data_IF_711494539098
#
_entry.id   IF_711494539098
#
_cell.length_a   1.000
_cell.length_b   1.000
_cell.length_c   1.000
_cell.angle_alpha   90.00
_cell.angle_beta   90.00
_cell.angle_gamma   90.00
#
_symmetry.space_group_name_H-M   'P 1'
#
loop_
_entity.id
_entity.type
_entity.pdbx_description
1 polymer ?
#
# COMPACT_ATOMS: atom_id res chain seq x y z
N UNK A 1 -2.10 -53.87 44.13
CA UNK A 1 -1.60 -52.32 43.87
C UNK A 1 -0.80 -52.06 42.85
N UNK A 2 -1.46 -51.11 41.43
CA UNK A 2 -2.21 -50.15 41.63
C UNK A 2 -2.19 -49.35 40.26
N UNK A 3 -2.57 -49.49 39.63
CA UNK A 3 -3.26 -48.20 39.01
C UNK A 3 -3.09 -47.96 37.70
N UNK A 4 -3.90 -47.77 36.09
CA UNK A 4 -4.00 -47.32 34.96
C UNK A 4 -3.58 -45.82 35.30
N UNK A 5 -3.23 -45.22 34.62
CA UNK A 5 -2.80 -43.80 34.88
C UNK A 5 -2.20 -43.21 33.16
N UNK A 6 -3.25 -43.84 32.42
CA UNK A 6 -2.75 -43.26 30.87
C UNK A 6 -3.28 -41.59 30.79
N UNK A 7 -2.47 -40.73 30.69
CA UNK A 7 -2.90 -39.38 30.71
C UNK A 7 -1.62 -38.67 29.42
N UNK A 8 -1.71 -38.42 27.92
CA UNK A 8 -2.94 -37.89 27.26
C UNK A 8 -3.08 -36.78 28.00
N UNK A 9 -2.11 -35.91 28.11
CA UNK A 9 -2.16 -34.17 28.07
C UNK A 9 -1.07 -33.72 27.00
N UNK A 10 -0.67 -34.31 26.11
CA UNK A 10 -0.37 -33.80 25.09
C UNK A 10 -1.35 -33.51 24.05
N UNK A 11 -2.57 -32.77 24.34
CA UNK A 11 -3.72 -32.48 24.02
C UNK A 11 -3.46 -30.96 24.07
N UNK A 12 -2.32 -29.94 24.25
CA UNK A 12 -1.93 -28.81 23.33
C UNK A 12 -2.97 -28.56 21.75
N UNK A 13 -3.84 -28.90 21.66
CA UNK A 13 -5.26 -27.90 21.70
C UNK A 13 -4.52 -26.34 21.58
N UNK A 14 -4.26 -25.59 20.83
CA UNK A 14 -4.16 -25.89 19.63
C UNK A 14 -3.52 -24.59 18.50
N UNK A 15 -2.76 -25.38 17.34
CA UNK A 15 -2.10 -24.20 16.50
C UNK A 15 -3.26 -23.57 16.13
N UNK A 16 -3.98 -22.64 16.39
CA UNK A 16 -5.03 -21.94 15.84
C UNK A 16 -4.63 -21.39 15.22
N UNK A 17 -4.98 -20.55 13.75
CA UNK A 17 -4.77 -20.00 12.46
C UNK A 17 -4.92 -18.67 12.98
N UNK A 18 -4.35 -17.73 12.52
CA UNK A 18 -5.61 -16.46 13.10
C UNK A 18 -6.36 -15.75 12.38
N UNK A 19 -6.49 -16.44 11.35
CA UNK A 19 -7.82 -16.75 10.02
C UNK A 19 -7.92 -17.77 9.13
N UNK A 20 -8.76 -18.29 9.40
CA UNK A 20 -9.53 -19.20 8.54
C UNK A 20 -10.74 -18.37 7.42
N UNK A 21 -10.33 -18.59 6.25
CA UNK A 21 -11.10 -18.28 5.23
C UNK A 21 -11.80 -19.56 4.56
N UNK A 22 -13.29 -19.99 4.89
CA UNK A 22 -14.04 -21.11 4.54
C UNK A 22 -14.81 -21.43 3.17
N UNK A 23 -14.38 -22.23 2.27
CA UNK A 23 -15.38 -22.49 0.95
C UNK A 23 -15.69 -21.70 0.02
N UNK A 24 -14.42 -21.09 0.30
CA UNK A 24 -14.37 -20.03 -1.31
C UNK A 24 -13.80 -20.68 -2.54
N UNK A 25 -13.84 -19.75 -3.53
CA UNK A 25 -13.26 -20.30 -5.04
C UNK A 25 -12.16 -19.66 -5.11
N UNK A 26 -11.26 -20.37 -4.83
CA UNK A 26 -9.82 -19.41 -4.86
C UNK A 26 -9.15 -19.11 -6.19
N UNK A 27 -9.17 -17.95 -6.65
CA UNK A 27 -8.29 -17.51 -7.84
C UNK A 27 -6.99 -17.24 -7.46
N UNK A 28 -5.77 -17.64 -7.14
CA UNK A 28 -4.97 -17.58 -7.03
C UNK A 28 -3.65 -16.37 -7.63
N UNK A 29 -4.18 -15.72 -8.95
CA UNK A 29 -3.19 -14.84 -9.40
C UNK A 29 -2.28 -15.42 -10.92
N UNK A 30 -2.31 -16.74 -10.45
CA UNK A 30 -1.05 -17.39 -11.38
C UNK A 30 -1.21 -17.53 -13.11
N UNK A 31 -3.26 -17.58 -13.17
CA UNK A 31 -3.53 -17.92 -14.47
C UNK A 31 -4.11 -19.58 -14.55
N UNK A 32 -3.69 -20.22 -13.29
CA UNK A 32 -4.27 -21.49 -13.26
C UNK A 32 -6.15 -21.46 -13.12
N UNK A 33 -6.92 -22.21 -13.55
CA UNK A 33 -8.16 -22.57 -13.50
C UNK A 33 -8.87 -22.24 -11.50
N UNK A 34 -9.92 -21.55 -11.56
CA UNK A 34 -10.29 -21.35 -10.24
C UNK A 34 -10.77 -22.99 -9.63
N UNK A 35 -10.73 -23.16 -8.21
CA UNK A 35 -10.88 -24.25 -7.25
C UNK A 35 -11.53 -23.50 -5.87
N UNK A 36 -12.39 -25.08 -5.59
CA UNK A 36 -12.66 -24.75 -4.30
C UNK A 36 -11.74 -24.83 -3.54
N UNK A 37 -11.75 -24.25 -1.93
CA UNK A 37 -10.93 -24.05 -1.06
C UNK A 37 -11.04 -23.52 0.15
N UNK A 38 -10.39 -24.02 0.98
CA UNK A 38 -10.27 -22.68 2.41
C UNK A 38 -8.79 -21.86 2.51
N UNK A 39 -8.42 -21.25 3.11
CA UNK A 39 -7.16 -20.44 3.26
C UNK A 39 -7.04 -20.11 4.73
N UNK A 40 -6.24 -20.41 5.25
CA UNK A 40 -5.52 -20.21 6.10
C UNK A 40 -4.43 -19.19 7.08
N UNK A 41 -4.56 -18.22 7.39
CA UNK A 41 -3.81 -17.20 7.30
C UNK A 41 -2.90 -17.16 8.94
N UNK A 42 -1.42 -17.28 9.36
CA UNK A 42 -1.32 -17.08 10.46
C UNK A 42 0.15 -16.43 10.56
N UNK A 43 0.45 -15.09 11.46
CA UNK A 43 1.20 -14.17 11.67
C UNK A 43 1.74 -13.52 9.99
N UNK A 44 0.57 -12.76 9.68
CA UNK A 44 0.05 -12.14 8.55
C UNK A 44 0.73 -12.71 7.42
N UNK A 45 0.87 -14.06 7.41
CA UNK A 45 1.11 -14.75 5.75
C UNK A 45 0.09 -15.88 5.37
N UNK A 46 -0.07 -16.56 4.07
CA UNK A 46 -0.98 -17.76 3.80
C UNK A 46 0.05 -19.04 4.42
N UNK A 47 -0.49 -19.60 4.78
CA UNK A 47 0.33 -21.12 5.57
C UNK A 47 -0.08 -22.10 5.34
N UNK A 48 -1.73 -22.05 4.48
CA UNK A 48 -2.19 -22.94 3.54
C UNK A 48 -3.30 -22.86 2.73
N UNK A 49 -3.31 -23.57 1.52
CA UNK A 49 -4.70 -23.12 0.82
C UNK A 49 -4.67 -24.62 0.26
N UNK A 50 -6.22 -25.24 0.54
CA UNK A 50 -7.11 -26.12 0.31
C UNK A 50 -7.89 -26.62 1.41
N UNK A 51 -7.59 -28.15 1.72
CA UNK A 51 -8.49 -28.41 2.86
C UNK A 51 -8.10 -28.07 4.14
N UNK A 52 -8.26 -27.44 4.56
CA UNK A 52 -7.52 -26.93 5.97
C UNK A 52 -9.08 -27.89 7.20
N UNK A 53 -7.93 -28.69 8.00
CA UNK A 53 -9.18 -29.58 9.34
C UNK A 53 -9.42 -28.65 10.11
N UNK A 54 -8.34 -27.49 10.59
CA UNK A 54 -8.26 -26.81 12.02
C UNK A 54 -8.89 -25.46 11.51
N UNK A 55 -9.25 -24.24 12.81
CA UNK A 55 -9.97 -23.83 12.99
C UNK A 55 -9.10 -22.56 13.24
N UNK A 56 -9.68 -20.98 12.58
CA UNK A 56 -8.58 -19.97 13.12
C UNK A 56 -9.24 -19.57 14.17
N UNK A 57 -8.64 -17.98 14.99
CA UNK A 57 -9.31 -16.90 15.95
C UNK A 57 -10.67 -16.61 15.33
N UNK A 58 -10.57 -16.51 13.87
CA UNK A 58 -11.64 -15.83 13.28
C UNK A 58 -11.45 -16.92 11.68
N UNK A 59 -12.74 -16.57 11.91
CA UNK A 59 -13.63 -17.90 10.60
C UNK A 59 -14.42 -16.85 9.69
N UNK A 60 -14.07 -16.86 8.48
CA UNK A 60 -14.85 -16.01 7.34
C UNK A 60 -15.40 -16.91 6.37
N UNK A 61 -16.60 -17.31 6.50
CA UNK A 61 -17.42 -17.95 5.26
C UNK A 61 -17.47 -16.99 4.35
N UNK A 62 -16.72 -17.71 3.44
CA UNK A 62 -16.77 -17.29 1.49
C UNK A 62 -17.49 -18.00 0.68
N UNK A 63 -18.47 -19.29 1.38
CA UNK A 63 -19.09 -19.87 0.42
C UNK A 63 -19.82 -19.12 -0.68
N UNK A 64 -19.36 -19.46 -2.12
CA UNK A 64 -20.24 -19.30 -2.93
C UNK A 64 -19.39 -17.66 -3.46
N UNK A 65 -18.33 -17.18 -2.82
CA UNK A 65 -17.85 -16.08 -3.03
C UNK A 65 -16.72 -16.71 -3.64
N UNK A 66 -15.48 -15.64 -4.55
CA UNK A 66 -14.26 -15.51 -4.91
C UNK A 66 -13.04 -14.77 -3.82
N UNK A 67 -12.37 -15.74 -3.76
CA UNK A 67 -11.21 -15.34 -2.81
C UNK A 67 -9.93 -15.56 -3.46
N UNK A 68 -9.05 -14.22 -3.77
CA UNK A 68 -8.31 -13.63 -4.98
C UNK A 68 -7.13 -13.36 -3.95
N UNK A 69 -5.94 -12.97 -4.61
CA UNK A 69 -4.79 -11.80 -3.82
C UNK A 69 -5.50 -10.88 -3.71
N UNK A 70 -5.38 -9.63 -2.77
CA UNK A 70 -5.42 -8.53 -2.98
C UNK A 70 -5.05 -7.55 -4.36
N UNK A 71 -5.66 -6.80 -4.89
CA UNK A 71 -5.19 -6.18 -6.25
C UNK A 71 -4.04 -5.39 -5.60
N UNK A 72 -3.15 -4.94 -6.68
CA UNK A 72 -2.34 -4.17 -7.13
C UNK A 72 -2.57 -2.93 -8.08
N UNK A 73 -2.60 -2.09 -7.28
CA UNK A 73 -2.86 -0.53 -8.05
C UNK A 73 -1.35 -0.09 -8.47
N UNK A 74 -0.97 -0.23 -9.94
CA UNK A 74 0.58 0.32 -10.38
C UNK A 74 0.86 1.65 -10.53
N UNK A 75 -0.46 2.31 -10.59
CA UNK A 75 -1.06 4.08 -10.98
C UNK A 75 -1.88 4.47 -9.94
N UNK A 76 -1.16 5.07 -9.21
CA UNK A 76 -1.94 6.09 -8.39
C UNK A 76 -1.08 7.40 -8.11
N UNK A 77 -2.05 8.36 -7.62
CA UNK A 77 -1.59 9.70 -6.96
C UNK A 77 -2.27 9.64 -5.60
N UNK A 78 -2.06 8.72 -4.90
CA UNK A 78 -2.43 8.71 -3.52
C UNK A 78 -1.39 9.62 -2.43
N UNK A 79 0.33 9.54 -3.26
CA UNK A 79 0.91 10.53 -2.55
C UNK A 79 1.12 11.91 -1.61
N UNK A 80 -0.38 12.32 -1.75
CA UNK A 80 -0.74 13.12 -0.84
C UNK A 80 -1.75 12.84 0.09
N UNK A 81 -2.47 11.96 -0.44
CA UNK A 81 -4.01 11.69 -0.05
C UNK A 81 -3.78 11.03 1.41
N UNK A 82 -2.18 9.98 0.99
CA UNK A 82 -2.32 9.15 1.77
C UNK A 82 -2.31 9.54 3.71
N UNK A 83 -1.57 11.12 3.95
CA UNK A 83 -1.48 11.85 4.95
C UNK A 83 -2.57 12.55 5.46
N UNK A 84 -3.89 12.36 4.89
CA UNK A 84 -5.12 12.79 5.72
C UNK A 84 -6.43 11.26 5.52
N UNK A 85 -5.96 10.35 4.38
CA UNK A 85 -7.13 9.02 4.56
C UNK A 85 -6.02 8.17 3.97
N UNK A 86 -5.50 7.41 5.74
CA UNK A 86 -4.22 6.44 5.17
C UNK A 86 -4.72 4.83 5.06
N UNK A 87 -6.12 4.54 4.67
CA UNK A 87 -6.78 3.93 4.18
C UNK A 87 -6.85 4.04 2.46
N UNK A 88 -6.27 4.89 1.65
CA UNK A 88 -6.33 4.79 0.74
C UNK A 88 -7.92 4.35 0.18
N UNK A 89 -8.89 4.94 1.04
CA UNK A 89 -10.15 4.36 0.85
C UNK A 89 -10.81 4.34 -0.78
N UNK A 90 -10.55 5.38 -1.29
CA UNK A 90 -11.25 4.86 -2.70
C UNK A 90 -10.62 3.62 -3.43
N UNK A 91 -9.31 2.79 -3.42
CA UNK A 91 -8.81 1.92 -3.42
C UNK A 91 -8.85 0.77 -3.12
N UNK A 92 -9.16 0.76 -1.22
CA UNK A 92 -9.31 -0.43 -1.00
C UNK A 92 -10.42 -1.11 -0.37
N UNK A 93 -11.57 0.00 -0.37
CA UNK A 93 -12.82 -0.63 -0.54
C UNK A 93 -13.54 -1.04 -1.82
N UNK A 94 -12.54 -1.37 -3.27
CA UNK A 94 -12.31 -1.86 -4.37
C UNK A 94 -11.67 -3.36 -4.66
N UNK A 95 -10.88 -3.48 -3.38
CA UNK A 95 -10.10 -4.46 -2.84
C UNK A 95 -8.31 -4.36 -3.43
N UNK A 96 -8.19 -3.25 -3.67
CA UNK A 96 -6.51 -2.66 -3.37
C UNK A 96 -6.22 -2.83 -2.15
N UNK A 97 -5.13 -3.58 -1.99
CA UNK A 97 -4.09 -4.30 -0.94
C UNK A 97 -2.95 -3.31 -0.93
N UNK A 98 -2.31 -2.78 -2.11
CA UNK A 98 -0.52 -2.76 -2.37
C UNK A 98 -0.97 -1.62 -3.54
N UNK A 99 -0.84 -0.24 -3.34
CA UNK A 99 -0.78 1.30 -4.31
C UNK A 99 0.18 1.46 -4.92
N UNK A 100 1.01 1.78 -6.22
CA UNK A 100 2.52 2.20 -6.44
C UNK A 100 1.99 3.77 -6.48
N UNK A 101 2.63 4.82 -5.97
CA UNK A 101 2.78 6.48 -5.75
C UNK A 101 3.81 6.99 -6.94
N UNK A 102 3.99 8.17 -7.27
CA UNK A 102 4.92 8.72 -7.68
C UNK A 102 4.85 8.78 -9.18
N UNK A 103 4.01 8.67 -9.35
CA UNK A 103 3.70 8.27 -11.07
C UNK A 103 3.71 10.09 -11.89
N UNK A 104 4.09 9.24 -13.38
CA UNK A 104 3.65 10.64 -14.33
C UNK A 104 4.84 11.89 -13.71
N UNK A 105 5.76 11.79 -13.30
CA UNK A 105 7.04 12.32 -12.83
C UNK A 105 6.70 13.51 -11.47
N UNK A 106 4.99 13.24 -11.15
CA UNK A 106 5.06 14.14 -10.04
C UNK A 106 4.66 12.82 -8.44
N UNK A 107 5.63 13.97 -7.53
CA UNK A 107 5.78 13.40 -6.15
C UNK A 107 5.70 14.37 -5.26
N UNK A 108 5.34 14.12 -3.87
CA UNK A 108 5.46 15.42 -3.21
C UNK A 108 7.23 15.72 -2.80
N UNK A 109 8.47 14.61 -2.97
CA UNK A 109 9.48 14.88 -2.37
C UNK A 109 10.32 14.37 -3.52
N UNK A 110 11.37 14.83 -3.59
CA UNK A 110 12.31 15.73 -2.73
C UNK A 110 11.43 17.50 -2.63
N UNK A 111 11.71 18.07 -1.62
CA UNK A 111 10.98 19.21 -1.41
C UNK A 111 12.04 20.50 -1.23
N UNK A 112 11.94 21.52 -1.81
CA UNK A 112 12.94 22.68 -1.40
C UNK A 112 12.23 23.21 -0.10
N UNK A 113 12.98 23.67 0.53
CA UNK A 113 12.61 25.21 1.54
C UNK A 113 11.70 26.14 0.87
N UNK A 114 10.55 26.33 1.01
CA UNK A 114 9.63 27.21 0.31
C UNK A 114 9.25 27.36 -1.06
N UNK A 115 9.13 25.67 -1.48
CA UNK A 115 8.58 25.23 -2.96
C UNK A 115 7.25 24.52 -2.43
N UNK A 116 6.76 24.40 -1.70
CA UNK A 116 5.65 23.67 -1.54
C UNK A 116 4.39 23.88 -2.16
N UNK A 117 4.34 25.77 -2.25
CA UNK A 117 3.32 26.41 -3.00
C UNK A 117 3.60 25.82 -4.34
N UNK A 118 4.14 25.34 -4.79
CA UNK A 118 4.48 24.95 -6.76
C UNK A 118 4.37 23.83 -6.55
N UNK A 119 4.65 22.72 -5.74
CA UNK A 119 4.41 21.16 -5.86
C UNK A 119 2.96 21.12 -5.18
N UNK A 120 2.41 22.06 -4.55
CA UNK A 120 0.90 21.66 -4.32
C UNK A 120 -0.02 22.66 -5.36
N UNK A 121 0.69 23.34 -6.38
CA UNK A 121 -0.50 23.81 -7.53
C UNK A 121 -0.25 23.23 -8.62
N UNK A 122 0.90 21.86 -8.95
CA UNK A 122 1.20 20.95 -9.48
C UNK A 122 0.35 20.29 -9.79
N UNK A 123 0.51 19.60 -8.28
CA UNK A 123 -0.50 18.54 -7.93
C UNK A 123 -2.39 18.74 -8.43
N UNK A 124 -2.47 19.81 -8.26
CA UNK A 124 -4.43 20.51 -8.15
C UNK A 124 -4.51 20.40 -9.92
N UNK A 125 -3.42 21.07 -10.61
CA UNK A 125 -3.44 21.10 -11.97
C UNK A 125 -3.25 20.09 -12.85
N UNK A 126 -2.68 19.04 -12.35
CA UNK A 126 -2.58 17.79 -13.24
C UNK A 126 -3.54 16.73 -12.91
N UNK A 127 -2.98 16.45 -11.15
CA UNK A 127 -3.99 15.26 -10.71
C UNK A 127 -5.70 15.92 -10.24
N UNK A 128 -5.92 17.25 -10.70
CA UNK A 128 -7.28 17.33 -10.58
C UNK A 128 -7.50 17.62 -9.21
N UNK A 129 -6.81 17.46 -7.91
CA UNK A 129 -6.11 17.75 -6.65
C UNK A 129 -6.96 19.07 -6.09
N UNK A 130 -8.35 18.86 -5.22
CA UNK A 130 -8.45 20.06 -4.49
C UNK A 130 -7.80 21.07 -3.79
N UNK A 131 -7.17 22.28 -4.12
CA UNK A 131 -6.30 22.95 -3.52
C UNK A 131 -6.00 23.06 -1.74
N UNK A 132 -7.34 22.99 -1.73
CA UNK A 132 -7.77 23.46 -0.34
C UNK A 132 -7.65 21.78 0.40
N UNK A 133 -7.43 20.80 -0.59
CA UNK A 133 -7.53 19.53 0.46
C UNK A 133 -6.14 19.41 0.20
N UNK A 134 -5.25 19.66 -0.35
CA UNK A 134 -3.66 20.03 -0.10
C UNK A 134 -2.95 20.75 0.58
N UNK A 135 -3.54 22.13 1.21
CA UNK A 135 -3.37 22.92 2.10
C UNK A 135 -3.93 22.08 3.60
N UNK A 136 -4.57 21.70 3.82
CA UNK A 136 -4.99 21.16 4.87
C UNK A 136 -4.65 20.21 5.49
N UNK A 137 -4.77 19.12 4.44
CA UNK A 137 -4.26 17.56 4.66
C UNK A 137 -3.16 17.06 4.73
N UNK A 138 -1.98 17.97 4.86
CA UNK A 138 -0.80 18.45 4.83
C UNK A 138 0.34 19.14 5.11
N UNK A 139 1.15 18.85 5.88
CA UNK A 139 2.22 20.38 6.33
C UNK A 139 3.05 20.56 5.45
N UNK A 140 3.40 19.54 4.83
CA UNK A 140 4.68 19.85 4.00
C UNK A 140 6.15 19.74 4.55
N UNK A 141 6.23 19.65 5.46
CA UNK A 141 7.38 19.47 6.30
C UNK A 141 8.41 18.73 6.13
N UNK A 142 8.91 18.16 4.91
CA UNK A 142 9.89 17.12 4.49
C UNK A 142 10.60 17.81 3.50
N UNK A 143 11.90 17.46 3.61
CA UNK A 143 12.67 17.85 2.41
C UNK A 143 13.02 16.62 1.28
N UNK A 144 13.55 15.71 1.88
CA UNK A 144 13.97 14.32 1.48
C UNK A 144 13.03 13.57 1.32
N UNK A 145 13.13 12.37 0.09
CA UNK A 145 12.33 11.87 -0.32
C UNK A 145 11.98 10.62 1.26
N UNK A 146 13.14 10.27 2.17
CA UNK A 146 13.34 9.66 3.06
C UNK A 146 12.39 10.18 4.27
N UNK A 147 12.54 11.27 4.18
CA UNK A 147 11.77 11.96 5.31
C UNK A 147 10.13 11.75 5.20
N UNK A 148 9.81 11.83 3.44
CA UNK A 148 8.88 12.03 3.13
C UNK A 148 7.72 10.72 3.62
N UNK A 149 8.56 9.63 3.39
CA UNK A 149 8.22 8.31 3.37
C UNK A 149 8.12 7.75 4.97
N UNK A 150 9.14 8.39 5.98
CA UNK A 150 8.88 8.40 7.14
C UNK A 150 7.64 8.85 7.54
N UNK A 151 6.91 9.97 7.20
CA UNK A 151 5.54 10.25 7.61
C UNK A 151 4.14 8.73 7.26
N UNK A 152 4.42 8.08 6.05
CA UNK A 152 4.05 7.01 6.19
C UNK A 152 3.99 5.87 6.83
N UNK A 153 5.19 5.41 6.91
CA UNK A 153 5.83 4.24 7.81
C UNK A 153 4.80 4.07 9.43
N UNK A 154 4.41 2.80 9.02
CA UNK A 154 3.59 2.40 10.13
C UNK A 154 2.10 3.42 10.70
N UNK A 155 1.46 4.33 9.63
CA UNK A 155 0.04 4.97 9.55
C UNK A 155 -0.59 4.84 8.47
N UNK A 156 0.10 4.07 7.10
CA UNK A 156 -0.86 3.79 6.49
C UNK A 156 -1.63 2.11 6.55
N UNK A 157 -2.96 2.02 6.24
CA UNK A 157 -3.73 0.49 6.11
C UNK A 157 -3.11 -0.46 4.58
N UNK A 158 -3.12 0.35 4.07
CA UNK A 158 -2.33 -0.54 2.27
C UNK A 158 -0.80 -0.27 2.28
N UNK A 159 -0.14 -1.29 1.65
CA UNK A 159 1.22 -1.25 1.33
C UNK A 159 1.21 -0.55 -0.10
N UNK A 160 2.46 0.67 -0.11
CA UNK A 160 2.54 1.27 -0.40
C UNK A 160 4.25 1.72 -1.29
N UNK A 161 4.77 1.19 -2.34
CA UNK A 161 6.05 1.46 -3.37
C UNK A 161 5.44 3.07 -3.91
N UNK A 162 6.69 3.73 -3.92
CA UNK A 162 6.48 5.00 -4.53
C UNK A 162 7.83 5.00 -6.03
N UNK A 163 7.53 6.01 -6.78
CA UNK A 163 8.57 6.25 -7.76
C UNK A 163 8.86 7.68 -7.30
N UNK A 164 10.18 7.99 -7.77
CA UNK A 164 10.61 9.44 -7.26
C UNK A 164 9.97 10.52 -8.49
N UNK A 165 9.66 11.33 -8.63
CA UNK A 165 9.07 11.80 -9.89
C UNK A 165 10.27 13.23 -10.48
N UNK A 166 10.13 12.71 -11.60
CA UNK A 166 11.24 13.63 -12.34
C UNK A 166 10.97 15.37 -12.13
N UNK A 167 9.93 16.02 -12.21
CA UNK A 167 9.42 17.31 -12.08
C UNK A 167 9.93 17.97 -10.42
N UNK A 168 9.68 17.28 -9.16
CA UNK A 168 10.22 17.22 -8.32
C UNK A 168 11.98 17.59 -8.24
N UNK A 169 12.30 16.45 -8.76
CA UNK A 169 13.95 16.36 -9.04
C UNK A 169 14.11 17.55 -9.36
N UNK A 170 13.43 18.10 -10.81
CA UNK A 170 13.97 19.13 -11.76
C UNK A 170 14.39 20.41 -10.79
N UNK A 171 12.92 20.47 -10.38
CA UNK A 171 12.68 22.01 -9.59
C UNK A 171 13.73 21.74 -8.27
N UNK A 172 13.78 20.70 -7.55
CA UNK A 172 14.96 20.49 -6.44
C UNK A 172 16.47 20.94 -7.34
N UNK A 173 16.73 20.55 -8.21
CA UNK A 173 17.97 20.75 -8.97
C UNK A 173 18.03 22.18 -9.06
N UNK A 174 17.42 22.42 -10.07
CA UNK A 174 17.51 23.88 -11.26
C UNK A 174 16.37 25.11 -10.71
N UNK A 175 15.85 24.35 -9.92
CA UNK A 175 14.75 26.12 -8.63
C UNK A 175 13.99 26.39 -10.16
N UNK A 176 13.72 27.99 -10.07
CA UNK A 176 12.99 28.33 -10.72
C UNK A 176 13.41 28.02 -12.50
N UNK A 177 14.76 27.78 -12.64
CA UNK A 177 14.60 27.52 -13.92
C UNK A 177 14.41 25.95 -14.39
N UNK A 178 13.81 25.64 -13.65
CA UNK A 178 13.55 23.63 -13.95
C UNK A 178 11.79 24.39 -15.31
N UNK A 179 11.24 25.44 -14.89
CA UNK A 179 10.49 25.82 -15.93
C UNK A 179 10.21 26.63 -16.49
N UNK A 180 9.72 26.68 -18.17
CA UNK A 180 9.65 28.18 -18.92
C UNK A 180 11.00 28.57 -19.47
N UNK A 181 12.09 27.65 -19.10
CA UNK A 181 13.71 28.25 -19.72
C UNK A 181 14.04 27.22 -20.70
N UNK A 182 14.50 27.70 -22.08
CA UNK A 182 15.03 26.79 -22.90
C UNK A 182 16.61 26.16 -21.83
N UNK A 183 17.04 25.24 -22.19
CA UNK A 183 18.55 24.44 -22.17
C UNK A 183 19.27 25.21 -22.94
N UNK A 184 20.26 25.63 -21.95
CA UNK A 184 21.67 26.59 -23.17
C UNK A 184 22.67 25.14 -23.26
N UNK A 185 23.35 25.55 -24.12
CA UNK A 185 24.53 24.57 -24.08
C UNK A 185 25.45 24.36 -22.84
N UNK A 186 25.37 25.33 -22.29
CA UNK A 186 26.08 25.34 -20.93
C UNK A 186 24.84 24.11 -20.10
N UNK A 187 23.96 24.11 -19.60
CA UNK A 187 23.27 24.00 -19.11
C UNK A 187 22.84 22.37 -19.36
N UNK A 188 23.75 21.80 -20.71
CA UNK A 188 23.48 20.40 -21.01
C UNK A 188 24.36 19.85 -20.92
N UNK A 189 25.79 20.24 -20.95
CA UNK A 189 26.90 19.59 -20.82
C UNK A 189 27.30 19.19 -18.57
N UNK A 190 26.55 20.37 -18.21
CA UNK A 190 26.94 19.90 -16.28
C UNK A 190 26.02 19.14 -16.13
#
# INVERSE_FOLDING_TARGET
>A
MGLWGNSNSERSRHKMFDIVIRGGIVIDGTGAPSRQADIAIKDGRIVAVGVVDETGVEVIDATGMMVTPGFIDPHTHYDAQLLWDPTASPSSVHGVTTIVGGNCGFTLAPLLPGDADYLRKMMSKVEGMPLAALENGTDWSWESFAEYLGRLEGNISVNAGFLVGHCAIRRYVMGPAAVGEEASAETIVA
#
